data_IF_949546735499
#
_entry.id   IF_949546735499
#
_cell.length_a   1.000
_cell.length_b   1.000
_cell.length_c   1.000
_cell.angle_alpha   90.00
_cell.angle_beta   90.00
_cell.angle_gamma   90.00
#
_symmetry.space_group_name_H-M   'P 1'
#
loop_
_entity.id
_entity.type
_entity.pdbx_description
1 polymer ?
#
# COMPACT_ATOMS: atom_id res chain seq x y z
N UNK A 1 43.84 -68.30 -7.23
CA UNK A 1 44.20 -67.23 -7.67
C UNK A 1 42.78 -66.75 -7.32
N UNK A 2 43.45 -65.15 -7.22
CA UNK A 2 42.24 -64.58 -6.13
C UNK A 2 41.27 -64.25 -7.58
N UNK A 3 40.13 -63.68 -6.32
CA UNK A 3 38.98 -63.24 -7.04
C UNK A 3 38.76 -61.41 -8.11
N UNK A 4 37.75 -61.45 -8.64
CA UNK A 4 37.33 -60.67 -9.56
C UNK A 4 36.84 -59.40 -8.97
N UNK A 5 37.26 -58.04 -8.81
CA UNK A 5 37.06 -56.82 -8.70
C UNK A 5 35.35 -56.48 -9.11
N UNK A 6 34.76 -56.05 -7.64
CA UNK A 6 33.24 -55.86 -7.82
C UNK A 6 32.99 -54.20 -6.31
N UNK A 7 33.40 -53.54 -7.21
CA UNK A 7 33.30 -52.11 -6.37
C UNK A 7 32.13 -51.60 -6.48
N UNK A 8 31.50 -51.53 -5.08
CA UNK A 8 29.98 -51.48 -5.07
C UNK A 8 29.72 -49.80 -4.63
N UNK A 9 30.33 -49.11 -5.09
CA UNK A 9 30.04 -47.43 -4.78
C UNK A 9 28.46 -47.53 -4.62
N UNK A 10 27.70 -47.68 -3.39
CA UNK A 10 26.37 -46.80 -3.59
C UNK A 10 26.53 -45.35 -3.41
N UNK A 11 26.01 -44.68 -4.68
CA UNK A 11 25.83 -43.55 -4.46
C UNK A 11 24.67 -43.48 -3.53
N UNK A 12 24.51 -42.91 -2.20
CA UNK A 12 23.45 -42.34 -1.63
C UNK A 12 23.30 -40.98 -1.92
N UNK A 13 22.17 -40.33 -2.99
CA UNK A 13 22.43 -38.99 -3.38
C UNK A 13 22.07 -37.96 -2.10
N UNK A 14 22.39 -37.21 -2.14
CA UNK A 14 22.55 -36.09 -1.70
C UNK A 14 21.27 -35.26 -1.10
N UNK A 15 20.88 -35.34 0.42
CA UNK A 15 20.26 -34.68 1.23
C UNK A 15 20.72 -33.11 1.09
N UNK A 16 20.20 -32.40 0.24
CA UNK A 16 20.44 -31.03 0.21
C UNK A 16 19.20 -30.66 0.58
N UNK A 17 18.65 -30.92 2.02
CA UNK A 17 16.84 -30.19 2.20
C UNK A 17 17.20 -29.84 3.79
N UNK A 18 17.30 -28.67 4.49
CA UNK A 18 16.84 -27.30 3.82
C UNK A 18 18.20 -26.69 4.38
N UNK A 19 18.16 -25.64 3.62
CA UNK A 19 19.11 -24.37 4.07
C UNK A 19 17.12 -23.95 4.59
N UNK A 20 17.21 -23.39 6.18
CA UNK A 20 16.44 -22.44 6.46
C UNK A 20 16.97 -21.37 6.31
N UNK A 21 15.92 -20.42 4.97
CA UNK A 21 15.55 -19.63 4.01
C UNK A 21 14.77 -18.83 5.72
N UNK A 22 15.56 -18.02 6.69
CA UNK A 22 14.90 -17.18 7.25
C UNK A 22 14.58 -16.29 6.87
N UNK A 23 13.57 -15.87 5.53
CA UNK A 23 13.55 -15.11 4.51
C UNK A 23 11.70 -15.00 4.22
N UNK A 24 11.56 -13.97 4.37
CA UNK A 24 10.29 -13.34 4.07
C UNK A 24 9.80 -14.79 2.65
N UNK A 25 8.35 -14.92 2.82
CA UNK A 25 7.67 -16.02 1.84
C UNK A 25 7.83 -14.98 0.27
N UNK A 26 8.58 -15.25 -0.36
CA UNK A 26 8.37 -14.75 -1.94
C UNK A 26 6.74 -15.19 -2.26
N UNK A 27 5.72 -14.28 -2.07
CA UNK A 27 5.17 -13.95 -2.09
C UNK A 27 4.34 -13.26 -3.43
N UNK A 28 5.14 -12.05 -3.75
CA UNK A 28 4.85 -12.00 -5.22
C UNK A 28 5.34 -12.45 -6.18
N UNK A 29 6.21 -13.32 -6.75
CA UNK A 29 6.26 -14.19 -7.85
C UNK A 29 5.25 -15.44 -7.01
N UNK A 30 4.66 -15.60 -6.54
CA UNK A 30 3.68 -16.81 -6.13
C UNK A 30 2.38 -16.16 -6.91
N UNK A 31 2.27 -14.62 -6.57
CA UNK A 31 0.92 -14.46 -7.48
C UNK A 31 1.60 -14.41 -8.99
N UNK A 32 3.00 -14.02 -9.58
CA UNK A 32 2.88 -13.91 -10.45
C UNK A 32 2.21 -15.48 -11.65
N UNK A 33 3.22 -16.31 -10.51
CA UNK A 33 2.90 -17.41 -11.09
C UNK A 33 0.83 -18.06 -11.21
N UNK A 34 0.13 -17.27 -10.36
CA UNK A 34 -1.49 -17.17 -10.60
C UNK A 34 -1.68 -17.29 -11.43
N UNK A 35 -1.44 -15.67 -11.80
CA UNK A 35 -1.57 -14.91 -12.93
C UNK A 35 -1.36 -16.06 -14.30
N UNK A 36 0.02 -16.75 -14.43
CA UNK A 36 -0.24 -17.30 -15.55
C UNK A 36 -0.68 -19.01 -15.37
N UNK A 37 -2.04 -19.12 -14.80
CA UNK A 37 -2.32 -19.74 -14.88
C UNK A 37 -1.96 -21.19 -14.08
N UNK A 38 -0.96 -20.91 -13.29
CA UNK A 38 -0.12 -22.23 -12.17
C UNK A 38 -1.00 -21.82 -10.76
N UNK A 39 -2.32 -21.64 -10.40
CA UNK A 39 -2.75 -21.24 -9.78
C UNK A 39 -3.04 -22.58 -8.24
N UNK A 40 -2.96 -23.74 -9.29
CA UNK A 40 -2.99 -25.29 -8.51
C UNK A 40 -1.83 -25.48 -7.80
N UNK A 41 -0.93 -25.40 -8.42
CA UNK A 41 0.65 -25.16 -7.78
C UNK A 41 1.09 -24.54 -6.48
N UNK A 42 0.60 -23.12 -6.79
CA UNK A 42 0.97 -22.18 -5.54
C UNK A 42 -0.46 -22.60 -4.40
N UNK A 43 -1.74 -23.09 -4.98
CA UNK A 43 -2.59 -23.59 -3.80
C UNK A 43 -1.84 -24.80 -3.41
N UNK A 44 -1.13 -25.96 -3.84
CA UNK A 44 -0.42 -27.11 -3.04
C UNK A 44 0.73 -27.01 -2.38
N UNK A 45 1.06 -25.42 -2.30
CA UNK A 45 2.11 -25.13 -1.13
C UNK A 45 1.75 -24.18 0.32
N UNK A 46 0.23 -23.85 -0.35
CA UNK A 46 -0.32 -22.69 0.41
C UNK A 46 -0.56 -23.32 2.39
N UNK A 47 -1.11 -24.49 1.97
CA UNK A 47 -0.93 -25.24 3.81
C UNK A 47 0.72 -25.21 4.67
N UNK A 48 1.53 -25.44 3.79
CA UNK A 48 2.58 -25.18 4.57
C UNK A 48 3.38 -23.73 4.70
N UNK A 49 3.03 -22.70 3.53
CA UNK A 49 3.04 -21.77 3.82
C UNK A 49 2.48 -20.57 4.96
N UNK A 50 1.87 -21.60 5.12
CA UNK A 50 0.10 -20.91 6.31
C UNK A 50 1.01 -21.47 7.77
N UNK A 51 1.41 -22.71 7.35
CA UNK A 51 2.00 -22.90 8.57
C UNK A 51 3.25 -22.65 9.28
N UNK A 52 4.44 -22.61 7.97
CA UNK A 52 5.74 -21.59 8.37
C UNK A 52 5.92 -20.35 8.78
N UNK A 53 4.59 -20.25 8.08
CA UNK A 53 4.42 -17.74 8.17
C UNK A 53 3.41 -17.79 8.86
N UNK A 54 3.07 -17.94 10.05
CA UNK A 54 1.71 -18.15 10.45
C UNK A 54 1.53 -16.57 10.95
N UNK A 55 0.46 -15.95 10.65
CA UNK A 55 -0.03 -13.93 10.66
C UNK A 55 1.01 -13.42 9.87
N UNK A 56 1.17 -13.91 8.59
CA UNK A 56 1.96 -13.23 7.54
C UNK A 56 1.29 -12.58 6.63
N UNK A 57 1.13 -11.42 6.47
CA UNK A 57 0.17 -10.43 5.96
C UNK A 57 0.34 -10.84 4.21
N UNK A 58 0.98 -11.25 3.55
CA UNK A 58 1.63 -11.44 2.08
C UNK A 58 0.94 -13.05 1.90
N UNK A 59 1.00 -13.74 3.31
CA UNK A 59 0.51 -15.32 2.79
C UNK A 59 -0.97 -15.24 3.29
N UNK A 60 -1.45 -14.37 3.83
CA UNK A 60 -3.33 -14.13 4.04
C UNK A 60 -3.65 -13.98 2.93
N UNK A 61 -2.88 -12.28 1.86
CA UNK A 61 -3.10 -11.90 0.72
C UNK A 61 -3.23 -13.21 -0.23
N UNK A 62 -2.32 -13.84 -0.33
CA UNK A 62 -2.30 -15.23 -1.51
C UNK A 62 -3.27 -16.04 -1.17
N UNK A 63 -3.74 -16.66 0.21
CA UNK A 63 -5.19 -17.14 0.64
C UNK A 63 -6.36 -17.30 -0.37
N UNK A 64 -6.59 -15.23 0.19
CA UNK A 64 -7.40 -14.55 -0.32
C UNK A 64 -7.55 -14.72 -2.02
N UNK A 65 -6.06 -14.53 -2.78
CA UNK A 65 -6.19 -14.85 -4.14
C UNK A 65 -6.65 -16.15 -4.94
N UNK A 66 -6.28 -17.12 -3.91
CA UNK A 66 -6.22 -18.21 -4.42
C UNK A 66 -7.86 -18.95 -3.84
N UNK A 67 -8.78 -18.28 -3.10
CA UNK A 67 -10.04 -18.40 -2.70
C UNK A 67 -11.48 -18.31 -4.00
N UNK A 68 -11.54 -19.06 -4.28
CA UNK A 68 -12.69 -18.94 -5.40
C UNK A 68 -14.09 -18.37 -4.79
N UNK A 69 -14.38 -18.33 -3.59
CA UNK A 69 -15.58 -17.98 -2.83
C UNK A 69 -15.03 -16.33 -2.47
N UNK A 70 -15.50 -15.31 -3.31
CA UNK A 70 -15.71 -14.14 -3.13
C UNK A 70 -15.67 -13.77 -1.70
N UNK A 71 -17.14 -14.46 -0.94
CA UNK A 71 -17.46 -13.55 0.16
C UNK A 71 -16.41 -14.42 1.27
N UNK A 72 -15.51 -15.49 1.25
CA UNK A 72 -14.78 -15.88 1.92
C UNK A 72 -13.18 -15.40 1.21
N UNK A 73 -13.21 -14.46 0.62
CA UNK A 73 -12.01 -14.22 -0.09
C UNK A 73 -11.73 -12.04 0.41
N UNK A 74 -13.49 -12.23 0.79
CA UNK A 74 -13.50 -10.76 1.88
C UNK A 74 -12.63 -10.86 2.46
N UNK A 75 -13.29 -11.75 3.55
CA UNK A 75 -13.34 -12.01 4.93
C UNK A 75 -11.67 -11.78 5.50
N UNK A 76 -10.89 -13.04 4.21
CA UNK A 76 -9.57 -12.38 4.44
C UNK A 76 -9.09 -11.48 4.26
N UNK A 77 -8.94 -10.93 3.07
CA UNK A 77 -8.54 -9.31 2.49
C UNK A 77 -9.34 -8.25 3.54
N UNK A 78 -10.13 -8.07 4.29
CA UNK A 78 -10.74 -7.63 5.50
C UNK A 78 -9.90 -7.51 6.63
N UNK A 79 -9.14 -9.38 6.98
CA UNK A 79 -8.62 -9.35 8.29
C UNK A 79 -7.11 -9.27 8.07
N UNK A 80 -6.80 -8.77 6.61
CA UNK A 80 -4.90 -7.71 6.38
C UNK A 80 -5.05 -6.98 6.66
N UNK A 81 -6.26 -5.90 6.26
CA UNK A 81 -6.26 -4.79 6.43
C UNK A 81 -6.48 -4.46 7.48
N UNK A 82 -7.47 -4.84 8.57
CA UNK A 82 -7.08 -4.79 9.94
C UNK A 82 -6.51 -5.20 11.35
N UNK A 83 -5.69 -6.11 10.53
CA UNK A 83 -4.46 -6.66 11.47
C UNK A 83 -3.28 -5.93 10.94
N UNK A 84 -3.32 -5.97 9.72
CA UNK A 84 -1.63 -5.65 9.19
C UNK A 84 -2.01 -3.95 8.41
N UNK A 85 -2.79 -3.20 8.48
CA UNK A 85 -3.07 -1.47 8.07
C UNK A 85 -1.32 -1.24 7.38
N UNK A 86 -0.37 -1.00 7.73
CA UNK A 86 1.13 -1.19 7.44
C UNK A 86 1.59 -1.87 6.75
N UNK A 87 1.39 -3.21 6.11
CA UNK A 87 1.54 -3.63 5.41
C UNK A 87 1.66 -3.46 3.80
N UNK A 88 2.81 -4.25 3.28
CA UNK A 88 2.63 -3.53 1.87
C UNK A 88 1.45 -4.92 1.18
N UNK A 89 0.89 -5.43 1.57
CA UNK A 89 -0.52 -5.94 1.25
C UNK A 89 -1.65 -5.28 1.44
N UNK A 90 -1.92 -4.60 2.12
CA UNK A 90 -2.97 -3.85 2.90
C UNK A 90 -3.64 -3.02 2.02
N UNK A 91 -3.40 -2.15 1.09
CA UNK A 91 -3.16 -1.61 -0.11
C UNK A 91 -4.48 -2.35 -1.18
N UNK A 92 -3.30 -3.36 -1.28
CA UNK A 92 -3.71 -4.66 -2.09
C UNK A 92 -5.03 -5.41 -1.96
N UNK A 93 -5.38 -5.67 -0.19
CA UNK A 93 -6.17 -6.31 -0.09
C UNK A 93 -7.55 -4.92 -0.08
N UNK A 94 -7.57 -4.17 0.23
CA UNK A 94 -8.23 -2.97 0.39
C UNK A 94 -8.84 -1.89 -0.98
N UNK A 95 -7.96 -2.60 -1.90
CA UNK A 95 -8.43 -2.52 -3.72
C UNK A 95 -9.41 -3.90 -3.82
N UNK A 96 -8.67 -5.08 -3.65
CA UNK A 96 -10.07 -6.31 -3.45
C UNK A 96 -11.33 -6.11 -2.87
N UNK A 97 -10.96 -5.40 -2.04
CA UNK A 97 -12.83 -5.45 -0.89
C UNK A 97 -13.14 -4.27 -1.92
N UNK A 98 -12.74 -3.34 -2.38
CA UNK A 98 -13.01 -2.68 -3.40
C UNK A 98 -13.88 -3.22 -4.77
N UNK A 99 -12.79 -4.47 -5.30
CA UNK A 99 -13.32 -4.96 -7.12
C UNK A 99 -14.87 -5.81 -6.23
N UNK A 100 -14.63 -6.62 -4.80
CA UNK A 100 -15.59 -7.45 -4.36
C UNK A 100 -16.70 -6.76 -4.33
N UNK A 101 -17.26 -5.50 -3.28
CA UNK A 101 -18.18 -5.09 -2.87
C UNK A 101 -18.51 -4.05 -4.67
N UNK A 102 -17.89 -3.94 -5.58
CA UNK A 102 -18.55 -3.40 -6.73
C UNK A 102 -19.37 -4.64 -7.59
N UNK A 103 -18.65 -5.92 -7.66
CA UNK A 103 -19.35 -7.69 -8.50
C UNK A 103 -20.06 -7.56 -7.72
N UNK A 104 -20.55 -7.45 -6.34
CA UNK A 104 -21.81 -7.81 -5.45
C UNK A 104 -22.79 -7.09 -6.11
N UNK A 105 -22.74 -5.68 -6.39
CA UNK A 105 -23.22 -4.58 -6.17
C UNK A 105 -23.92 -3.79 -5.10
N UNK A 106 -22.80 -3.92 -4.07
CA UNK A 106 -23.04 -2.78 -3.04
C UNK A 106 -22.04 -2.21 -3.14
N UNK A 107 -22.17 -0.56 -3.80
CA UNK A 107 -21.95 0.22 -4.24
C UNK A 107 -21.89 0.83 -3.10
N UNK A 108 -21.96 1.43 -2.06
CA UNK A 108 -21.49 2.47 -0.75
C UNK A 108 -20.51 1.84 -0.22
N UNK A 109 -20.65 0.19 -0.30
CA UNK A 109 -19.46 0.00 0.70
C UNK A 109 -17.80 -0.04 -0.27
N UNK A 110 -18.35 -0.18 -1.52
CA UNK A 110 -17.36 0.02 -2.51
C UNK A 110 -16.62 1.35 -2.27
N UNK A 111 -17.39 2.05 -2.22
CA UNK A 111 -17.36 3.65 -2.45
C UNK A 111 -16.30 4.00 -0.85
N UNK A 112 -17.03 3.49 0.34
CA UNK A 112 -16.29 3.70 1.21
C UNK A 112 -14.90 2.66 1.51
N UNK A 113 -14.64 1.45 0.92
CA UNK A 113 -14.01 0.84 0.51
C UNK A 113 -12.26 1.55 -0.38
N UNK A 114 -12.90 2.34 -1.31
CA UNK A 114 -11.94 3.63 -1.82
C UNK A 114 -11.92 4.61 -1.51
N UNK A 115 -12.72 4.67 -0.58
CA UNK A 115 -12.37 6.68 -0.04
C UNK A 115 -11.11 6.19 1.75
N UNK A 116 -11.49 4.83 1.63
CA UNK A 116 -10.60 4.36 2.65
C UNK A 116 -8.95 4.39 1.99
N UNK A 117 -8.76 3.69 0.80
CA UNK A 117 -7.75 3.39 0.13
C UNK A 117 -6.69 5.02 -0.24
N UNK A 118 -8.05 5.58 -0.76
CA UNK A 118 -7.48 7.26 -0.72
C UNK A 118 -7.19 8.03 -0.08
N UNK A 119 -7.18 7.77 1.50
CA UNK A 119 -7.72 8.15 2.25
C UNK A 119 -5.97 7.61 3.34
N UNK A 120 -6.22 6.20 3.48
CA UNK A 120 -4.97 5.75 4.32
C UNK A 120 -4.04 5.12 3.38
N UNK A 121 -4.12 4.97 1.77
CA UNK A 121 -2.92 4.51 1.06
C UNK A 121 -2.72 5.42 -0.37
N UNK A 122 -2.73 6.56 0.23
CA UNK A 122 -2.70 7.92 -1.18
C UNK A 122 -1.40 7.02 -2.01
N UNK A 123 -0.85 6.40 -2.02
CA UNK A 123 0.17 6.19 -3.25
C UNK A 123 0.11 5.11 -3.61
N UNK A 124 -1.44 4.14 -3.15
CA UNK A 124 -1.31 2.67 -3.72
C UNK A 124 -1.37 3.28 -5.17
N UNK A 125 -1.42 2.25 -6.02
CA UNK A 125 -2.00 2.37 -7.67
C UNK A 125 -2.88 2.32 -7.97
N UNK A 126 -3.53 1.81 -6.82
CA UNK A 126 -5.27 1.67 -6.66
C UNK A 126 -5.66 3.28 -6.29
N UNK A 127 -4.95 4.07 -5.41
CA UNK A 127 -5.58 5.34 -5.21
C UNK A 127 -5.68 6.76 -6.12
N UNK A 128 -5.02 6.20 -7.10
CA UNK A 128 -5.69 7.26 -8.45
C UNK A 128 -6.43 6.33 -9.45
N UNK A 129 -7.74 7.39 -9.64
CA UNK A 129 -8.46 7.50 -10.04
C UNK A 129 -8.53 6.77 -11.68
N UNK A 130 -7.31 7.19 -11.88
CA UNK A 130 -7.18 7.02 -13.43
C UNK A 130 -7.09 5.27 -13.66
N UNK A 131 -6.83 4.22 -13.03
CA UNK A 131 -6.65 2.77 -12.97
C UNK A 131 -7.57 2.23 -12.30
N UNK A 132 -9.13 2.97 -11.96
CA UNK A 132 -10.40 1.96 -11.75
C UNK A 132 -11.06 1.51 -12.88
N UNK A 133 -11.05 0.39 -13.17
CA UNK A 133 -12.07 0.26 -14.05
C UNK A 133 -13.42 0.90 -14.11
N UNK A 134 -14.33 1.11 -15.03
CA UNK A 134 -14.97 2.11 -15.27
C UNK A 134 -16.12 1.42 -14.99
N UNK A 135 -16.77 2.03 -13.17
CA UNK A 135 -17.49 2.11 -12.19
C UNK A 135 -18.87 1.77 -13.40
N UNK A 136 -19.81 0.70 -13.15
CA UNK A 136 -20.85 0.48 -13.74
C UNK A 136 -21.78 1.65 -13.82
N UNK A 137 -22.27 2.25 -14.91
CA UNK A 137 -23.16 3.77 -14.72
C UNK A 137 -23.87 3.73 -13.70
N UNK A 138 -23.91 4.33 -12.94
CA UNK A 138 -24.47 4.84 -11.68
C UNK A 138 -25.96 4.71 -12.23
N UNK A 139 -27.45 3.77 -11.75
CA UNK A 139 -28.51 4.54 -12.18
C UNK A 139 -28.90 5.65 -11.64
N UNK A 140 -29.10 6.68 -12.89
CA UNK A 140 -29.82 7.84 -11.90
C UNK A 140 -31.27 8.55 -11.99
N UNK A 141 -30.92 8.52 -10.49
CA UNK A 141 -31.89 8.57 -9.58
C UNK A 141 -32.31 10.43 -9.71
N UNK A 142 -32.86 10.85 -10.47
CA UNK A 142 -33.28 12.40 -10.84
C UNK A 142 -33.55 12.75 -9.98
N UNK A 143 -32.96 13.88 -9.63
CA UNK A 143 -33.67 15.26 -9.18
C UNK A 143 -33.09 16.23 -9.55
N UNK A 144 -34.29 17.00 -9.73
CA UNK A 144 -34.77 18.36 -10.43
C UNK A 144 -34.08 19.42 -9.77
N UNK A 145 -33.24 20.38 -10.24
CA UNK A 145 -32.47 21.54 -10.35
C UNK A 145 -33.90 22.29 -10.41
N UNK A 146 -34.71 23.36 -9.31
CA UNK A 146 -34.92 24.92 -10.18
C UNK A 146 -33.81 25.94 -10.35
N UNK A 147 -34.01 27.20 -10.93
CA UNK A 147 -32.91 27.40 -11.86
C UNK A 147 -32.06 29.27 -11.47
N UNK A 148 -31.02 28.95 -11.99
CA UNK A 148 -30.18 30.46 -11.62
C UNK A 148 -30.93 31.79 -12.18
N UNK A 149 -30.78 32.62 -11.67
CA UNK A 149 -30.22 33.97 -11.84
C UNK A 149 -29.27 35.09 -11.24
N UNK A 150 -28.94 35.65 -12.17
CA UNK A 150 -28.23 37.23 -11.99
C UNK A 150 -26.64 37.12 -11.17
N UNK A 151 -25.96 38.24 -12.21
CA UNK A 151 -24.08 38.46 -11.52
C UNK A 151 -23.88 39.56 -10.91
N UNK A 152 -22.70 39.44 -10.30
CA UNK A 152 -21.52 40.33 -9.48
C UNK A 152 -22.02 41.38 -9.65
N UNK A 153 -21.04 42.07 -8.43
CA UNK A 153 -19.46 42.27 -8.33
C UNK A 153 -18.97 42.12 -6.81
N UNK A 154 -17.45 41.99 -6.47
CA UNK A 154 -16.55 42.38 -5.59
C UNK A 154 -16.71 43.53 -4.32
N UNK A 155 -16.23 43.18 -3.43
CA UNK A 155 -14.89 42.49 -2.41
C UNK A 155 -15.15 43.03 -0.91
N UNK A 156 -14.24 43.09 -0.06
CA UNK A 156 -13.23 41.92 0.31
C UNK A 156 -13.28 41.60 2.13
N UNK A 157 -13.33 40.28 2.83
CA UNK A 157 -12.62 39.89 4.09
C UNK A 157 -13.67 40.17 4.63
N UNK A 158 -13.67 38.53 4.89
CA UNK A 158 -13.06 38.22 6.96
C UNK A 158 -13.02 36.87 6.83
N UNK A 159 -12.05 36.14 8.39
CA UNK A 159 -11.95 35.10 8.60
C UNK A 159 -12.71 35.15 9.83
N UNK A 160 -13.80 33.85 9.87
CA UNK A 160 -14.05 33.58 11.47
C UNK A 160 -13.14 32.20 12.30
N UNK A 161 -12.71 32.69 13.38
CA UNK A 161 -11.97 32.00 14.24
C UNK A 161 -12.67 30.71 14.05
N UNK A 162 -11.81 29.85 14.68
CA UNK A 162 -11.67 28.84 15.77
C UNK A 162 -12.29 28.34 16.29
N UNK A 163 -12.85 26.78 16.28
CA UNK A 163 -13.39 26.07 16.91
C UNK A 163 -12.46 25.16 18.03
N UNK A 164 -12.19 24.82 19.24
CA UNK A 164 -11.16 24.07 20.05
C UNK A 164 -12.13 23.14 20.31
N UNK A 165 -11.30 21.63 20.43
CA UNK A 165 -12.09 20.27 20.43
C UNK A 165 -12.56 20.33 22.08
N UNK A 166 -13.55 19.24 22.49
CA UNK A 166 -14.10 19.30 23.31
C UNK A 166 -13.79 17.39 22.75
N UNK A 167 -13.11 16.78 23.56
CA UNK A 167 -13.01 15.06 23.81
C UNK A 167 -11.32 15.15 24.58
N UNK A 168 -11.26 14.14 25.15
CA UNK A 168 -10.29 13.27 25.25
C UNK A 168 -8.58 13.25 23.95
N UNK A 169 -7.99 13.79 23.65
CA UNK A 169 -6.74 13.38 22.56
C UNK A 169 -6.64 12.07 23.60
N UNK A 170 -7.05 10.98 23.06
CA UNK A 170 -6.45 9.65 22.89
C UNK A 170 -5.00 9.85 22.39
N UNK A 171 -3.91 9.48 23.06
CA UNK A 171 -2.37 9.87 23.02
C UNK A 171 -2.19 8.37 21.46
N UNK A 172 -1.61 9.33 20.34
CA UNK A 172 -1.00 8.41 19.29
C UNK A 172 0.68 8.88 19.35
N UNK A 173 1.75 8.44 19.55
CA UNK A 173 2.91 8.72 19.60
C UNK A 173 3.56 9.15 17.79
N UNK A 174 3.23 10.29 17.49
CA UNK A 174 3.78 10.66 16.76
C UNK A 174 3.84 10.28 15.01
N UNK A 175 3.64 10.25 14.15
CA UNK A 175 3.17 9.40 12.89
C UNK A 175 3.07 10.17 11.68
N UNK A 176 3.78 11.04 11.46
CA UNK A 176 3.88 11.90 10.08
C UNK A 176 4.98 12.32 9.53
N UNK A 177 5.31 12.11 8.29
CA UNK A 177 6.19 12.89 7.46
C UNK A 177 5.87 13.19 5.90
N UNK A 178 6.47 14.05 4.94
CA UNK A 178 6.16 13.98 4.32
C UNK A 178 7.30 13.71 2.82
N UNK A 179 6.72 13.34 1.65
CA UNK A 179 8.04 13.23 0.68
C UNK A 179 7.74 14.05 -0.52
N UNK A 180 8.98 14.72 -0.84
CA UNK A 180 9.33 16.05 -1.28
C UNK A 180 10.08 15.32 -2.96
N UNK A 181 10.23 14.08 -3.55
CA UNK A 181 10.53 13.09 -4.43
C UNK A 181 10.35 11.72 -4.38
N UNK A 182 10.91 11.12 -5.41
CA UNK A 182 10.99 9.64 -5.86
C UNK A 182 11.86 9.63 -6.72
N UNK A 183 12.77 8.81 -7.02
CA UNK A 183 13.82 8.88 -7.81
C UNK A 183 13.98 7.39 -8.13
N UNK A 184 14.30 6.99 -9.13
CA UNK A 184 15.08 5.69 -9.86
C UNK A 184 16.67 5.18 -9.46
N UNK A 185 17.49 6.62 -8.84
CA UNK A 185 18.55 6.25 -8.48
C UNK A 185 18.87 7.23 -7.37
N UNK A 186 19.48 5.95 -6.60
CA UNK A 186 20.06 6.83 -5.04
C UNK A 186 20.47 8.28 -4.94
N UNK A 187 21.62 8.14 -6.17
CA UNK A 187 22.28 9.47 -6.04
C UNK A 187 21.26 10.57 -6.24
N UNK A 188 20.41 10.54 -6.98
CA UNK A 188 19.35 11.80 -6.69
C UNK A 188 18.40 11.60 -5.38
N UNK A 189 18.34 10.96 -4.84
CA UNK A 189 17.43 10.73 -3.75
C UNK A 189 18.86 11.79 -2.14
N UNK A 190 19.72 10.66 -2.45
CA UNK A 190 20.60 11.76 -1.80
C UNK A 190 21.11 12.94 -1.53
N UNK A 191 21.17 13.76 -3.00
CA UNK A 191 21.40 15.26 -3.27
C UNK A 191 20.25 15.69 -2.82
N UNK A 192 19.22 15.74 -2.88
CA UNK A 192 17.76 15.91 -2.40
C UNK A 192 17.28 15.85 -0.69
N UNK A 193 18.06 14.80 -0.23
CA UNK A 193 18.37 14.82 1.15
C UNK A 193 18.95 15.79 1.42
N UNK A 194 20.23 15.76 1.05
CA UNK A 194 21.61 17.11 1.90
C UNK A 194 20.71 18.13 1.02
N UNK A 195 20.25 18.48 0.48
CA UNK A 195 19.70 19.82 0.24
C UNK A 195 18.94 20.17 1.30
N UNK A 196 17.77 19.64 2.18
CA UNK A 196 16.88 19.77 3.32
C UNK A 196 17.73 19.48 4.30
N UNK A 197 18.51 18.63 4.55
CA UNK A 197 19.66 18.81 6.28
C UNK A 197 20.08 20.22 6.12
N UNK A 198 20.60 20.53 4.99
CA UNK A 198 21.71 22.30 4.79
C UNK A 198 20.97 23.23 5.35
N UNK A 199 19.47 23.04 5.22
CA UNK A 199 17.92 24.13 5.52
C UNK A 199 17.48 23.67 7.12
N UNK A 200 18.74 22.76 7.45
CA UNK A 200 18.11 22.38 8.97
C UNK A 200 16.95 21.39 8.85
N UNK A 201 16.14 20.53 7.63
CA UNK A 201 15.41 19.63 8.20
C UNK A 201 16.19 18.46 8.20
N UNK A 202 15.26 17.29 8.85
CA UNK A 202 15.59 16.16 9.21
C UNK A 202 14.81 15.63 7.83
N UNK A 203 15.42 14.37 7.47
CA UNK A 203 15.13 13.80 5.54
C UNK A 203 15.68 12.67 6.19
N UNK A 204 15.50 11.67 5.05
CA UNK A 204 15.66 10.17 5.49
C UNK A 204 15.27 9.35 3.64
N UNK A 205 15.80 8.64 2.84
CA UNK A 205 15.30 7.98 2.18
C UNK A 205 14.80 6.37 2.31
N UNK A 206 13.42 6.58 2.04
CA UNK A 206 12.97 5.31 1.98
C UNK A 206 13.33 4.47 0.40
N UNK A 207 13.63 3.49 0.34
CA UNK A 207 13.67 2.38 -0.56
C UNK A 207 12.61 1.04 -0.70
N UNK A 208 11.92 1.62 -2.20
CA UNK A 208 11.09 0.15 -2.17
C UNK A 208 11.50 -0.58 -3.44
N UNK A 209 10.61 -1.27 -4.09
CA UNK A 209 10.37 -2.05 -5.09
C UNK A 209 9.08 -1.95 -5.88
N UNK A 210 8.50 -1.69 -6.96
CA UNK A 210 7.47 -1.50 -7.61
C UNK A 210 7.75 -2.02 -9.17
N UNK A 211 7.04 -2.78 -9.36
CA UNK A 211 7.92 -3.55 -10.94
C UNK A 211 8.11 -4.00 -11.21
N UNK A 212 9.70 -4.86 -10.61
CA UNK A 212 10.74 -4.89 -10.45
C UNK A 212 11.72 -3.73 -10.55
N UNK A 213 11.20 -2.54 -10.16
CA UNK A 213 11.92 -1.15 -10.51
C UNK A 213 12.53 -0.43 -8.72
N UNK A 214 13.36 -0.54 -8.38
CA UNK A 214 13.80 0.36 -7.18
C UNK A 214 13.77 1.92 -7.33
N UNK A 215 12.43 2.12 -6.51
CA UNK A 215 12.38 3.43 -6.40
C UNK A 215 12.86 4.25 -4.40
N UNK A 216 13.08 5.31 -4.78
CA UNK A 216 14.03 5.99 -3.49
C UNK A 216 13.35 7.05 -3.12
N UNK A 217 12.44 6.90 -2.80
CA UNK A 217 11.58 7.77 -2.14
C UNK A 217 12.48 8.88 -1.05
N UNK A 218 12.39 10.32 -0.75
CA UNK A 218 12.85 11.07 -0.05
C UNK A 218 11.54 11.85 0.53
N UNK A 219 11.96 11.19 2.34
CA UNK A 219 10.99 11.52 3.33
C UNK A 219 11.77 12.84 3.98
N UNK A 220 11.28 14.21 4.75
CA UNK A 220 11.49 15.01 5.72
C UNK A 220 10.35 15.18 6.51
N UNK A 221 11.04 15.94 7.78
CA UNK A 221 10.52 15.74 8.65
C UNK A 221 9.77 14.51 9.63
N UNK A 222 9.55 14.85 10.86
CA UNK A 222 8.64 14.14 11.46
C UNK A 222 7.51 14.68 12.18
N UNK A 223 5.75 14.63 12.28
CA UNK A 223 5.58 15.92 12.43
C UNK A 223 4.02 14.43 13.36
N UNK A 224 3.71 15.45 14.34
CA UNK A 224 2.47 14.58 15.34
C UNK A 224 0.93 14.61 14.83
N UNK A 225 1.05 15.29 13.83
CA UNK A 225 -0.31 15.46 13.40
C UNK A 225 -0.30 16.46 11.70
N UNK A 226 -1.19 15.33 11.17
CA UNK A 226 -1.56 15.32 9.71
C UNK A 226 -1.49 17.13 9.55
N UNK A 227 -2.03 18.19 10.28
CA UNK A 227 -1.68 19.61 10.51
C UNK A 227 -0.55 20.15 9.68
N UNK A 228 0.00 20.10 11.01
CA UNK A 228 1.50 20.59 10.85
C UNK A 228 2.14 19.90 9.50
N UNK A 229 2.10 18.86 9.20
CA UNK A 229 2.78 18.12 8.23
C UNK A 229 2.34 18.80 6.96
N UNK A 230 1.12 19.22 6.41
CA UNK A 230 0.40 19.76 4.99
C UNK A 230 0.75 21.27 5.48
N UNK A 231 1.12 22.27 6.56
CA UNK A 231 1.66 23.63 6.37
C UNK A 231 3.01 23.57 6.18
N UNK A 232 3.73 22.28 6.70
CA UNK A 232 5.32 21.98 5.95
C UNK A 232 5.36 21.58 4.51
N UNK A 233 4.28 20.99 4.11
CA UNK A 233 4.81 21.07 2.49
C UNK A 233 4.24 22.00 2.08
N UNK A 234 3.15 22.89 2.67
CA UNK A 234 2.94 24.19 1.84
C UNK A 234 4.24 24.95 2.24
N UNK A 235 5.14 25.10 2.77
CA UNK A 235 6.47 26.13 2.99
C UNK A 235 6.93 25.49 2.13
N UNK A 236 7.63 23.68 1.49
CA UNK A 236 8.29 23.46 0.72
C UNK A 236 7.73 23.76 -0.27
N UNK A 237 6.65 24.22 -0.96
CA UNK A 237 6.70 23.86 -2.43
C UNK A 237 6.72 26.16 -2.53
N UNK A 238 6.35 26.65 -1.13
CA UNK A 238 7.27 28.10 -1.19
C UNK A 238 8.43 28.01 -1.43
N UNK A 239 9.58 27.41 -1.03
CA UNK A 239 10.67 27.91 -0.74
C UNK A 239 11.89 27.10 -1.30
N UNK A 240 10.79 25.85 -1.63
CA UNK A 240 12.13 25.22 -2.38
C UNK A 240 11.51 24.76 -4.07
N UNK A 241 10.54 25.09 -4.57
CA UNK A 241 9.81 24.80 -5.74
C UNK A 241 8.90 23.38 -5.83
N UNK A 242 9.03 22.29 -4.65
CA UNK A 242 8.56 21.55 -4.79
C UNK A 242 7.21 21.05 -4.24
N UNK A 243 6.48 20.12 -4.61
CA UNK A 243 5.67 19.50 -4.30
C UNK A 243 5.73 18.77 -3.51
N UNK A 244 5.16 18.71 -2.39
CA UNK A 244 5.16 17.74 -1.02
C UNK A 244 3.69 16.92 -0.70
N UNK A 245 3.95 15.67 -0.35
CA UNK A 245 2.62 14.91 -0.41
C UNK A 245 3.14 14.42 1.40
N UNK A 246 2.25 14.34 1.77
CA UNK A 246 2.07 13.89 3.46
C UNK A 246 1.79 12.67 3.34
N UNK A 247 2.31 11.76 4.51
CA UNK A 247 2.38 10.30 4.59
C UNK A 247 2.41 10.39 6.29
N UNK A 248 1.49 9.11 6.63
CA UNK A 248 1.43 8.37 7.81
C UNK A 248 3.00 7.52 7.90
N UNK A 249 3.52 7.57 8.68
CA UNK A 249 4.85 6.25 9.57
C UNK A 249 4.06 5.09 9.90
#
# INVERSE_FOLDING_TARGET
MSSRIAILILLGMTGLYAQSSTGEPDIRRRLEMVERGQGEAVKAELSQLMTTYQNNPGVMYLQGVLTTDGTEAAKIYQSVVDNFPKSEWADDALYRLYQYYTSVGLFKTAEQKMAQLKLEYPFSAYASEEEAPPAPAKPQTTQQQPPQAEQAPAEPVQQPAVLAPKGPVEKYPTVYTIQVGAFSTMANAEELKKRFEKEGYSSNIFTMTRDGKKLHKVWVGEFQNIDEARRFAGEVKKKFGLDAIVYSR
#
